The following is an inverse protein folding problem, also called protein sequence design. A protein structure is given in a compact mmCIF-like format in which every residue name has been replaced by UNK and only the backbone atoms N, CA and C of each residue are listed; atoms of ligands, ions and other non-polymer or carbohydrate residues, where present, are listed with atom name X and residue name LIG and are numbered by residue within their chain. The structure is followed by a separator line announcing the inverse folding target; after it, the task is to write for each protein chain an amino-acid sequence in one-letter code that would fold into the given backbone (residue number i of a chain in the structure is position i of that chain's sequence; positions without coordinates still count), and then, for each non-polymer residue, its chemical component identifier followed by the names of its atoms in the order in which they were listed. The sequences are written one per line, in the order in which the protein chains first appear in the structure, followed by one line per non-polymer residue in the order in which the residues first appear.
data_IF_095310639989
#
_entry.id   IF_095310639989
#
_cell.length_a   1.000
_cell.length_b   1.000
_cell.length_c   1.000
_cell.angle_alpha   90.00
_cell.angle_beta   90.00
_cell.angle_gamma   90.00
#
_symmetry.space_group_name_H-M   'P 1'
#
loop_
_entity.id
_entity.type
_entity.pdbx_description
1 polymer ?
#
# COMPACT_ATOMS: atom_id res chain seq x y z
N UNK A 1 3.41 3.83 -37.09
CA UNK A 1 2.63 3.42 -36.52
C UNK A 1 1.57 2.79 -37.07
N UNK A 2 1.01 1.92 -36.65
CA UNK A 2 -0.36 1.10 -37.16
C UNK A 2 -1.40 1.50 -36.28
N UNK A 3 -2.34 1.75 -37.00
CA UNK A 3 -3.71 2.66 -36.44
C UNK A 3 -4.68 1.25 -36.97
N UNK A 4 -5.42 1.12 -35.78
CA UNK A 4 -6.58 0.47 -35.45
C UNK A 4 -7.51 0.90 -36.78
N UNK A 5 -7.62 0.20 -37.72
CA UNK A 5 -8.97 0.10 -38.85
C UNK A 5 -10.18 0.48 -38.15
N UNK A 6 -10.57 -0.29 -37.55
CA UNK A 6 -11.91 -0.49 -36.49
C UNK A 6 -12.22 -0.05 -35.12
N UNK A 7 -13.74 0.40 -34.89
CA UNK A 7 -13.75 0.38 -33.21
C UNK A 7 -13.73 -1.25 -32.77
N UNK A 8 -13.07 -1.63 -31.87
CA UNK A 8 -13.33 -2.46 -30.84
C UNK A 8 -14.66 -2.78 -30.84
N UNK A 9 -15.75 -3.68 -31.02
CA UNK A 9 -16.74 -4.22 -30.30
C UNK A 9 -16.51 -4.43 -28.67
N UNK A 10 -17.94 -3.85 -28.05
CA UNK A 10 -17.55 -3.30 -26.64
C UNK A 10 -17.84 -4.84 -25.93
N UNK A 11 -17.82 -5.73 -26.63
CA UNK A 11 -17.97 -7.66 -25.72
C UNK A 11 -16.35 -7.98 -26.26
N UNK A 12 -15.58 -7.55 -27.26
CA UNK A 12 -13.92 -7.73 -27.04
C UNK A 12 -13.41 -6.92 -26.22
N UNK A 13 -13.53 -5.71 -25.81
CA UNK A 13 -12.99 -5.27 -24.89
C UNK A 13 -13.11 -5.65 -23.41
N UNK A 14 -14.46 -6.20 -22.99
CA UNK A 14 -15.16 -6.65 -21.80
C UNK A 14 -14.29 -7.82 -21.91
N UNK A 15 -14.44 -8.90 -22.41
CA UNK A 15 -13.55 -10.24 -22.52
C UNK A 15 -12.09 -10.36 -22.53
N UNK A 16 -11.61 -9.04 -23.09
CA UNK A 16 -10.04 -8.77 -22.92
C UNK A 16 -9.89 -8.20 -21.32
N UNK A 17 -10.65 -7.20 -20.52
CA UNK A 17 -10.42 -6.85 -19.72
C UNK A 17 -11.07 -7.75 -18.28
N UNK A 18 -11.26 -8.94 -18.96
CA UNK A 18 -11.85 -9.85 -17.55
C UNK A 18 -10.84 -10.51 -16.80
N UNK A 19 -9.41 -10.64 -17.52
CA UNK A 19 -8.83 -10.92 -16.77
C UNK A 19 -7.60 -9.89 -15.82
N UNK A 20 -8.24 -8.72 -16.21
CA UNK A 20 -7.77 -7.47 -15.40
C UNK A 20 -8.12 -6.96 -13.47
N UNK A 21 -8.67 -8.25 -13.40
CA UNK A 21 -9.49 -8.52 -11.62
C UNK A 21 -7.77 -8.16 -11.02
N UNK A 22 -8.14 -7.35 -9.71
CA UNK A 22 -7.45 -6.95 -8.64
C UNK A 22 -7.89 -8.14 -7.56
N UNK A 23 -6.29 -8.28 -7.60
CA UNK A 23 -5.80 -9.06 -6.24
C UNK A 23 -5.88 -8.40 -4.81
N UNK A 24 -6.83 -9.18 -3.47
CA UNK A 24 -6.62 -8.51 -2.38
C UNK A 24 -5.65 -8.91 -1.83
N UNK A 25 -4.22 -7.91 -0.94
CA UNK A 25 -3.73 -8.25 -0.36
C UNK A 25 -3.71 -8.75 0.82
N UNK A 26 -2.97 -9.80 1.58
CA UNK A 26 -2.96 -10.72 2.87
C UNK A 26 -2.13 -9.58 3.76
N UNK A 27 -3.74 -9.27 5.05
CA UNK A 27 -2.53 -8.42 5.83
C UNK A 27 -2.44 -9.34 7.25
N UNK A 28 -1.77 -8.98 8.07
CA UNK A 28 -1.10 -9.97 9.45
C UNK A 28 -1.49 -9.14 10.36
N UNK A 29 -1.63 -9.78 11.15
CA UNK A 29 -1.67 -8.87 12.56
C UNK A 29 -0.10 -8.72 13.34
N UNK A 30 0.35 -7.02 13.82
CA UNK A 30 1.68 -6.93 14.82
C UNK A 30 1.24 -7.56 16.01
N UNK A 31 2.25 -8.59 16.26
CA UNK A 31 2.13 -9.15 17.55
C UNK A 31 2.50 -7.81 18.67
N UNK A 32 3.25 -6.90 18.70
CA UNK A 32 3.28 -6.06 19.73
C UNK A 32 2.13 -4.80 19.78
N UNK A 33 1.12 -4.29 19.05
CA UNK A 33 0.35 -3.36 18.25
C UNK A 33 -1.11 -3.94 17.93
N UNK A 34 -0.92 -5.40 18.22
CA UNK A 34 -2.57 -5.98 17.37
C UNK A 34 -3.10 -5.50 16.25
N UNK A 35 -2.33 -4.42 15.29
CA UNK A 35 -3.61 -3.91 14.62
C UNK A 35 -2.72 -4.61 12.96
N UNK A 36 -3.45 -4.59 12.03
CA UNK A 36 -3.35 -5.39 10.79
C UNK A 36 -2.08 -4.38 9.98
N UNK A 37 -1.04 -5.54 9.56
CA UNK A 37 0.12 -4.85 8.81
C UNK A 37 0.25 -5.74 7.80
N UNK A 38 0.84 -5.25 6.98
CA UNK A 38 1.75 -5.87 5.75
C UNK A 38 2.87 -6.61 6.06
N UNK A 39 2.90 -8.13 5.47
CA UNK A 39 3.75 -8.92 5.74
C UNK A 39 5.03 -8.81 5.28
N UNK A 40 6.01 -9.40 6.57
CA UNK A 40 7.72 -8.73 5.71
C UNK A 40 7.89 -6.90 5.89
N UNK A 41 6.96 -6.60 6.37
CA UNK A 41 7.23 -4.89 6.73
C UNK A 41 7.14 -4.65 7.89
N UNK A 42 8.26 -3.19 8.33
CA UNK A 42 8.09 -2.52 9.57
C UNK A 42 6.60 -2.12 9.77
N UNK A 43 5.96 -2.06 11.55
CA UNK A 43 4.76 -2.09 11.45
C UNK A 43 4.77 -0.31 11.69
N UNK A 44 3.93 0.21 10.90
CA UNK A 44 3.92 1.44 10.51
C UNK A 44 3.18 2.28 11.86
N UNK A 45 2.79 1.60 12.44
CA UNK A 45 1.71 1.81 14.09
C UNK A 45 3.16 1.72 15.21
N UNK A 46 3.80 1.09 15.05
CA UNK A 46 4.78 0.94 16.33
C UNK A 46 5.71 0.60 16.22
N UNK A 47 6.67 0.53 14.76
CA UNK A 47 7.61 0.94 14.23
C UNK A 47 8.72 -0.26 14.81
N UNK A 48 7.97 -1.77 14.92
CA UNK A 48 8.57 -2.82 15.36
C UNK A 48 8.84 -3.39 14.43
N UNK A 49 9.73 -4.66 13.92
CA UNK A 49 9.94 -5.47 13.30
C UNK A 49 10.94 -6.81 13.64
N UNK A 50 10.34 -8.10 13.91
CA UNK A 50 11.06 -9.12 14.74
C UNK A 50 11.37 -8.94 16.27
N UNK A 51 10.50 -8.47 16.71
CA UNK A 51 10.56 -7.73 18.01
C UNK A 51 11.68 -6.71 18.45
N UNK A 52 12.27 -5.85 17.15
CA UNK A 52 13.41 -5.06 18.14
C UNK A 52 12.64 -3.76 17.17
N UNK A 53 12.84 -2.49 17.79
CA UNK A 53 12.15 -0.82 17.54
C UNK A 53 13.61 -0.86 16.38
N UNK A 54 12.80 -0.53 15.43
CA UNK A 54 13.86 -0.18 13.63
C UNK A 54 13.28 0.95 13.70
N UNK A 55 12.24 1.81 14.16
CA UNK A 55 11.89 3.04 13.74
C UNK A 55 11.10 3.79 15.00
N UNK A 56 12.01 4.75 16.22
CA UNK A 56 11.35 5.75 16.52
C UNK A 56 10.21 5.94 15.69
N UNK A 57 8.91 5.72 16.01
CA UNK A 57 7.80 7.04 15.48
C UNK A 57 7.47 7.81 16.12
N UNK A 58 8.11 8.47 17.59
CA UNK A 58 7.40 9.26 17.87
C UNK A 58 8.28 10.42 17.75
N UNK A 59 9.37 10.17 17.42
CA UNK A 59 10.67 11.18 17.08
C UNK A 59 10.52 11.90 15.74
N UNK A 60 9.29 10.80 14.52
CA UNK A 60 9.35 11.43 13.38
C UNK A 60 8.13 12.12 13.09
N UNK A 61 7.45 11.88 14.15
CA UNK A 61 5.70 12.67 14.25
C UNK A 61 5.96 13.94 14.59
N UNK A 62 7.03 14.00 15.67
CA UNK A 62 6.90 15.31 16.34
C UNK A 62 7.50 16.20 15.22
N UNK A 63 8.91 15.77 14.25
CA UNK A 63 9.15 16.72 13.34
C UNK A 63 8.44 17.26 11.97
N UNK A 64 7.52 16.03 12.41
CA UNK A 64 6.56 16.77 10.89
C UNK A 64 5.31 17.38 11.12
N UNK A 65 4.86 18.01 12.88
CA UNK A 65 3.89 18.64 12.96
C UNK A 65 4.81 19.74 13.32
N UNK A 66 6.30 20.16 13.83
CA UNK A 66 7.19 21.10 13.39
C UNK A 66 6.81 21.83 12.25
N UNK A 67 7.21 20.68 11.17
CA UNK A 67 7.24 21.26 9.52
C UNK A 67 6.15 21.91 9.07
N UNK A 68 4.60 21.16 9.77
CA UNK A 68 3.54 21.38 9.12
C UNK A 68 2.87 22.97 9.98
N UNK A 69 3.79 23.06 11.13
CA UNK A 69 3.10 24.65 11.50
C UNK A 69 3.88 25.92 10.96
N UNK A 70 5.12 25.38 10.39
CA UNK A 70 5.91 26.55 9.79
C UNK A 70 5.41 26.77 8.96
N UNK A 71 4.15 26.59 7.87
CA UNK A 71 3.54 26.43 6.50
C UNK A 71 2.71 26.97 6.71
#
# INVERSE_FOLDING_TARGET
MALPRHHMAKGKQKRRRSHLALKVKKMTICPHCKKSVMPHTVCKFCGFYKGKEVVNVLAKELKKKEKKHSH
#
